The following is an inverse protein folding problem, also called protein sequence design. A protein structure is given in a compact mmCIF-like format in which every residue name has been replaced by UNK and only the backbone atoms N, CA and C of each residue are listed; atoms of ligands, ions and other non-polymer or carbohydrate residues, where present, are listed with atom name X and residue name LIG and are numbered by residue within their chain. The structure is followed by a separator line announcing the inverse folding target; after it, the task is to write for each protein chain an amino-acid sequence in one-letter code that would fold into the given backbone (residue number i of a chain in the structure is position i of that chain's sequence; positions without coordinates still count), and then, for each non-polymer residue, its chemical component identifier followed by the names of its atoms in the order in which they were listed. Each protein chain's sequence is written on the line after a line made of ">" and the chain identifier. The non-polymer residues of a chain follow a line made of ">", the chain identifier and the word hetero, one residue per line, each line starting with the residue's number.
data_IF_321112020246
#
_entry.id   IF_321112020246
#
_cell.length_a   1.000
_cell.length_b   1.000
_cell.length_c   1.000
_cell.angle_alpha   90.00
_cell.angle_beta   90.00
_cell.angle_gamma   90.00
#
_symmetry.space_group_name_H-M   'P 1'
#
loop_
_entity.id
_entity.type
_entity.pdbx_description
1 polymer ?
#
# COMPACT_ATOMS: atom_id res chain seq x y z
N UNK A 1 -14.01 28.98 -8.78
CA UNK A 1 -12.75 27.73 -9.18
C UNK A 1 -13.16 26.66 -8.38
N UNK A 2 -13.29 25.33 -8.95
CA UNK A 2 -13.71 24.43 -8.38
C UNK A 2 -12.37 23.25 -8.07
N UNK A 3 -12.36 23.48 -7.03
CA UNK A 3 -10.69 23.08 -6.58
C UNK A 3 -10.49 21.26 -7.03
N UNK A 4 -9.88 21.70 -8.04
CA UNK A 4 -9.36 19.97 -8.64
C UNK A 4 -8.46 19.11 -8.26
N UNK A 5 -8.51 18.45 -7.65
CA UNK A 5 -7.57 17.44 -7.26
C UNK A 5 -6.33 16.89 -8.06
N UNK A 6 -6.86 16.71 -8.91
CA UNK A 6 -6.02 16.34 -10.70
C UNK A 6 -5.03 17.64 -11.14
N UNK A 7 -5.63 18.73 -10.67
CA UNK A 7 -4.97 19.64 -11.54
C UNK A 7 -4.68 21.23 -10.23
N UNK A 8 -4.17 20.88 -9.54
CA UNK A 8 -3.14 21.74 -8.56
C UNK A 8 -2.87 22.68 -9.13
N UNK A 9 -3.39 24.10 -9.05
CA UNK A 9 -3.41 25.20 -9.22
C UNK A 9 -2.43 26.19 -8.32
N UNK A 10 -2.20 25.89 -6.93
CA UNK A 10 -1.18 26.24 -6.02
C UNK A 10 -0.09 25.79 -6.20
N UNK A 11 1.04 26.35 -6.06
CA UNK A 11 1.83 26.23 -6.20
C UNK A 11 2.45 26.61 -7.52
N UNK A 12 4.22 25.94 -7.66
CA UNK A 12 4.84 25.59 -8.92
C UNK A 12 5.07 24.42 -9.05
N UNK A 13 3.65 23.48 -10.71
CA UNK A 13 3.12 22.75 -10.81
C UNK A 13 3.89 22.28 -12.36
N UNK A 14 5.13 22.96 -12.69
CA UNK A 14 5.99 22.67 -14.15
C UNK A 14 6.59 21.10 -14.35
N UNK A 15 6.28 20.74 -15.94
CA UNK A 15 6.80 19.44 -15.47
C UNK A 15 8.26 18.88 -14.90
N UNK A 16 9.12 19.80 -14.97
CA UNK A 16 10.66 19.75 -14.67
C UNK A 16 10.49 19.43 -12.98
N UNK A 17 9.71 20.14 -12.55
CA UNK A 17 9.43 20.01 -10.75
C UNK A 17 8.88 18.87 -10.17
N UNK A 18 7.95 18.16 -11.46
CA UNK A 18 7.12 16.84 -11.10
C UNK A 18 8.32 15.84 -10.96
N UNK A 19 9.27 15.84 -12.36
CA UNK A 19 10.15 15.11 -12.63
C UNK A 19 10.98 14.81 -11.21
N UNK A 20 11.64 16.41 -10.88
CA UNK A 20 12.58 16.22 -9.80
C UNK A 20 12.18 15.95 -8.47
N UNK A 21 10.92 16.43 -7.85
CA UNK A 21 9.99 15.72 -7.27
C UNK A 21 9.97 13.98 -7.15
N UNK A 22 9.54 13.39 -8.26
CA UNK A 22 9.87 11.99 -7.98
C UNK A 22 10.78 11.49 -8.26
N UNK A 23 11.99 12.15 -8.08
CA UNK A 23 13.19 11.91 -8.07
C UNK A 23 13.63 11.70 -7.41
N UNK A 24 13.57 12.92 -6.18
CA UNK A 24 14.14 13.20 -4.81
C UNK A 24 13.23 12.14 -3.93
N UNK A 25 11.94 11.87 -4.17
CA UNK A 25 11.05 11.28 -3.42
C UNK A 25 11.78 10.19 -3.60
N UNK A 26 12.68 8.57 -4.44
CA UNK A 26 12.71 7.76 -5.16
C UNK A 26 14.15 7.77 -4.47
N UNK A 27 15.20 9.01 -4.18
CA UNK A 27 16.40 8.85 -4.01
C UNK A 27 16.26 8.66 -2.64
N UNK A 28 15.21 9.93 -2.17
CA UNK A 28 15.38 9.44 -0.22
C UNK A 28 14.68 8.21 0.09
N UNK A 29 14.35 7.16 -0.18
CA UNK A 29 13.93 6.17 -0.57
C UNK A 29 14.91 5.25 -0.18
N UNK A 30 15.45 4.94 -1.64
CA UNK A 30 16.45 4.52 -2.11
C UNK A 30 17.76 4.39 -1.10
N UNK A 31 17.93 5.82 -1.08
CA UNK A 31 19.48 5.99 -0.10
C UNK A 31 19.50 5.50 1.11
N UNK A 32 18.01 5.31 2.06
CA UNK A 32 18.09 4.72 3.20
C UNK A 32 17.94 3.18 3.31
N UNK A 33 17.28 2.83 2.07
CA UNK A 33 17.59 1.41 1.94
C UNK A 33 18.90 0.81 1.71
N UNK A 34 19.32 1.53 0.74
CA UNK A 34 21.10 1.05 0.78
C UNK A 34 21.79 1.18 2.01
N UNK A 35 22.04 2.50 2.42
CA UNK A 35 22.29 2.71 3.88
C UNK A 35 22.07 2.10 5.15
N UNK A 36 20.83 1.38 5.14
CA UNK A 36 20.54 0.19 6.22
C UNK A 36 21.29 -0.76 5.55
N UNK A 37 21.22 -1.61 4.58
CA UNK A 37 21.52 -2.70 4.04
C UNK A 37 23.58 -2.54 4.45
N UNK A 38 23.46 -1.50 3.63
CA UNK A 38 25.45 -0.88 3.85
C UNK A 38 25.99 -0.77 5.21
N UNK A 39 25.00 -0.33 6.41
CA UNK A 39 25.41 -0.41 7.46
C UNK A 39 25.61 -1.46 8.44
N UNK A 40 24.21 -2.38 8.23
CA UNK A 40 24.12 -4.39 8.46
C UNK A 40 25.56 -4.64 7.74
N UNK A 41 26.13 -4.61 6.69
CA UNK A 41 26.61 -5.15 5.53
C UNK A 41 28.27 -4.95 6.52
N UNK A 42 28.35 -3.37 6.85
CA UNK A 42 29.64 -3.25 7.71
C UNK A 42 30.09 -3.31 9.07
N UNK A 43 28.95 -3.36 9.71
CA UNK A 43 28.96 -4.08 10.98
C UNK A 43 29.35 -5.64 10.66
N UNK A 44 28.31 -6.60 10.12
CA UNK A 44 28.87 -7.66 9.82
C UNK A 44 30.00 -7.63 9.39
N UNK A 45 31.19 -6.86 8.59
CA UNK A 45 32.08 -7.35 8.11
C UNK A 45 33.61 -7.14 9.44
N UNK A 46 33.03 -5.92 9.61
CA UNK A 46 34.06 -5.23 10.86
C UNK A 46 34.30 -5.68 12.04
N UNK A 47 33.02 -6.62 12.67
CA UNK A 47 33.40 -7.67 13.25
C UNK A 47 33.12 -8.56 12.98
N UNK A 48 34.55 -9.84 12.69
CA UNK A 48 34.70 -10.78 12.95
C UNK A 48 34.12 -11.29 14.46
N UNK A 49 32.90 -10.90 15.14
CA UNK A 49 32.54 -11.94 16.31
C UNK A 49 31.12 -12.25 15.59
N UNK A 50 30.92 -13.61 16.06
CA UNK A 50 29.96 -14.41 16.14
C UNK A 50 28.47 -14.34 16.88
N UNK A 51 28.25 -13.03 17.75
CA UNK A 51 27.54 -12.62 17.92
C UNK A 51 26.93 -11.74 16.87
N UNK A 52 27.64 -10.84 15.98
CA UNK A 52 26.27 -10.05 15.30
C UNK A 52 26.21 -10.54 13.63
N UNK A 53 26.68 -11.86 13.17
CA UNK A 53 26.27 -12.29 11.98
C UNK A 53 24.73 -13.22 12.40
N UNK A 54 24.56 -13.24 14.29
CA UNK A 54 23.06 -13.49 14.70
C UNK A 54 22.03 -12.35 14.48
N UNK A 55 22.16 -11.00 14.42
CA UNK A 55 21.48 -9.92 14.06
C UNK A 55 21.08 -9.73 12.80
N UNK A 56 21.97 -10.17 11.78
CA UNK A 56 21.55 -10.39 9.99
C UNK A 56 20.93 -10.94 10.00
N UNK A 57 21.20 -12.45 10.36
CA UNK A 57 20.26 -13.50 10.31
C UNK A 57 19.07 -13.67 11.19
N UNK A 58 18.96 -12.80 12.56
CA UNK A 58 17.89 -12.07 13.11
C UNK A 58 16.86 -11.77 11.95
N UNK A 59 17.16 -10.63 11.32
CA UNK A 59 16.48 -9.90 10.47
C UNK A 59 16.11 -10.98 9.02
N UNK A 60 16.58 -11.83 8.66
CA UNK A 60 16.19 -12.63 7.88
C UNK A 60 15.67 -14.07 8.52
N UNK A 61 15.27 -13.99 9.88
CA UNK A 61 15.00 -15.10 10.22
C UNK A 61 14.00 -14.83 10.87
N UNK A 62 13.66 -13.78 11.39
CA UNK A 62 12.38 -12.93 12.45
C UNK A 62 11.71 -12.79 11.44
N UNK A 63 10.18 -12.88 11.06
CA UNK A 63 9.39 -12.52 10.04
C UNK A 63 8.62 -10.74 10.74
N UNK A 64 8.60 -11.18 12.03
CA UNK A 64 7.81 -10.09 12.49
C UNK A 64 8.93 -8.82 12.50
N UNK A 65 9.90 -8.91 13.15
CA UNK A 65 11.19 -7.77 13.26
C UNK A 65 11.40 -7.44 11.53
N UNK A 66 11.30 -7.97 10.21
CA UNK A 66 11.48 -7.99 8.92
C UNK A 66 10.29 -7.29 8.56
N UNK A 67 9.43 -7.09 8.98
CA UNK A 67 7.56 -6.92 8.97
C UNK A 67 7.89 -4.75 9.39
N UNK A 68 8.75 -5.20 10.72
CA UNK A 68 8.60 -3.84 11.56
C UNK A 68 9.56 -2.70 10.27
N UNK A 69 10.80 -3.53 10.07
CA UNK A 69 11.76 -2.37 9.58
C UNK A 69 11.12 -2.28 8.04
N UNK A 70 10.44 -3.14 7.06
CA UNK A 70 9.96 -2.32 6.58
C UNK A 70 8.97 -1.30 6.27
N UNK A 71 8.13 -1.88 7.42
CA UNK A 71 7.03 -0.75 7.13
C UNK A 71 7.73 0.63 8.04
N UNK A 72 8.73 0.70 8.71
CA UNK A 72 9.73 2.09 9.20
C UNK A 72 10.30 2.26 7.92
N UNK A 73 10.47 2.25 6.72
CA UNK A 73 10.94 2.63 5.61
C UNK A 73 10.53 2.89 4.89
N UNK A 74 9.19 2.97 4.65
CA UNK A 74 8.14 3.11 4.08
C UNK A 74 8.18 5.34 4.73
N UNK A 75 8.15 5.20 5.76
CA UNK A 75 7.96 6.55 6.42
C UNK A 75 8.89 8.12 5.51
N UNK A 76 10.03 7.05 5.22
CA UNK A 76 11.42 8.12 4.42
C UNK A 76 10.63 8.31 2.68
N UNK A 77 9.67 7.63 2.38
CA UNK A 77 8.56 7.85 1.40
C UNK A 77 7.95 9.27 1.34
N UNK A 78 6.99 9.59 2.52
CA UNK A 78 6.27 10.39 3.00
C UNK A 78 7.33 11.94 3.03
N UNK A 79 8.44 11.35 3.78
CA UNK A 79 9.22 12.61 4.34
C UNK A 79 9.58 13.08 2.63
N UNK A 80 10.25 12.70 1.70
CA UNK A 80 10.14 12.78 0.05
C UNK A 80 9.09 13.06 -0.56
N UNK A 81 7.62 12.43 -0.45
CA UNK A 81 6.63 13.69 -0.61
C UNK A 81 6.72 15.14 -0.45
N UNK A 82 7.04 15.18 1.01
CA UNK A 82 6.52 16.57 1.81
C UNK A 82 7.71 17.55 1.58
N UNK A 83 8.81 17.26 1.61
CA UNK A 83 10.10 17.69 1.04
C UNK A 83 10.11 18.37 -0.13
N UNK A 84 9.53 17.17 -1.35
CA UNK A 84 9.16 17.66 -2.22
C UNK A 84 8.10 18.80 -3.20
N UNK A 85 7.08 18.67 -2.27
CA UNK A 85 5.95 19.36 -2.20
C UNK A 85 5.98 20.88 -1.67
N UNK A 86 6.73 21.05 -0.43
CA UNK A 86 7.14 21.80 0.39
C UNK A 86 7.60 22.90 -0.66
N UNK A 87 9.43 22.65 -0.66
CA UNK A 87 10.09 23.03 -1.34
C UNK A 87 10.56 23.17 -2.79
N UNK A 88 10.10 21.78 -3.84
CA UNK A 88 9.99 21.95 -4.86
C UNK A 88 8.85 22.45 -5.49
N UNK A 89 7.95 22.04 -5.18
CA UNK A 89 6.30 22.37 -6.08
C UNK A 89 5.59 23.50 -5.27
N UNK A 90 6.60 23.82 -4.11
CA UNK A 90 6.06 25.01 -3.64
C UNK A 90 3.83 25.49 -3.05
N UNK A 91 3.78 24.32 -2.53
CA UNK A 91 2.04 23.95 -1.96
C UNK A 91 2.59 23.63 -0.83
N UNK A 92 0.97 23.69 -0.09
CA UNK A 92 0.89 22.66 0.89
C UNK A 92 0.42 20.87 1.06
N UNK A 93 1.26 20.53 1.99
CA UNK A 93 1.71 18.34 1.63
C UNK A 93 0.24 18.22 1.37
N UNK A 94 -0.79 18.92 2.37
CA UNK A 94 -2.19 18.06 2.03
C UNK A 94 -2.64 18.40 0.55
N UNK A 95 -2.42 19.17 -0.35
CA UNK A 95 -2.41 19.33 -1.77
C UNK A 95 -2.60 17.57 -2.58
N UNK A 96 -1.47 16.76 -1.86
CA UNK A 96 -1.36 15.45 -2.18
C UNK A 96 -2.69 14.57 -1.86
N UNK A 97 -3.66 14.70 -0.67
CA UNK A 97 -4.64 14.30 -0.43
C UNK A 97 -5.54 14.48 -0.81
N UNK A 98 -6.10 15.97 -0.87
CA UNK A 98 -7.46 16.77 -1.24
C UNK A 98 -7.25 17.96 -1.49
N UNK A 99 -8.31 18.60 -2.13
CA UNK A 99 -8.11 19.98 -3.08
C UNK A 99 -9.39 20.68 -1.76
N UNK A 100 -9.79 20.14 -0.38
CA UNK A 100 -10.86 20.55 0.19
C UNK A 100 -10.05 20.93 1.52
N UNK A 101 -10.67 22.50 2.19
CA UNK A 101 -9.73 22.82 2.96
C UNK A 101 -9.27 22.26 4.37
N UNK A 102 -9.91 20.92 4.55
CA UNK A 102 -9.73 19.92 5.59
C UNK A 102 -9.71 18.31 5.16
N UNK A 103 -9.01 17.08 5.89
CA UNK A 103 -8.63 16.05 5.55
C UNK A 103 -10.26 15.48 6.18
N UNK A 104 -11.00 15.10 5.02
CA UNK A 104 -11.89 14.17 5.62
C UNK A 104 -12.03 13.34 5.83
N UNK A 105 -11.94 12.78 7.01
CA UNK A 105 -11.54 11.73 7.79
C UNK A 105 -12.74 10.56 7.82
N UNK A 106 -14.20 11.08 8.00
CA UNK A 106 -15.25 10.29 7.42
C UNK A 106 -15.32 9.64 6.27
N UNK A 107 -14.31 9.93 5.10
CA UNK A 107 -14.32 9.54 3.84
C UNK A 107 -13.27 8.22 3.81
N UNK A 108 -12.13 8.74 4.55
CA UNK A 108 -11.04 7.67 4.98
C UNK A 108 -11.84 6.62 5.95
N UNK A 109 -12.46 6.54 6.55
CA UNK A 109 -13.33 5.90 7.85
C UNK A 109 -14.18 4.82 6.81
N UNK A 110 -14.64 5.53 5.97
CA UNK A 110 -15.80 5.18 5.41
C UNK A 110 -15.04 3.92 4.24
N UNK A 111 -14.29 4.27 3.54
CA UNK A 111 -13.81 3.36 2.31
C UNK A 111 -13.06 2.20 3.38
N UNK A 112 -11.99 2.52 4.77
CA UNK A 112 -11.97 1.48 5.36
C UNK A 112 -12.51 0.58 5.36
N UNK A 113 -14.27 1.27 6.17
CA UNK A 113 -15.24 0.47 7.05
C UNK A 113 -16.05 -0.46 5.65
N UNK A 114 -16.00 -0.23 4.28
CA UNK A 114 -16.79 -0.74 3.49
C UNK A 114 -16.15 -2.09 3.16
N UNK A 115 -14.50 -1.58 2.71
CA UNK A 115 -13.17 -2.74 2.08
C UNK A 115 -13.21 -3.39 3.26
N UNK A 116 -12.85 -3.74 4.51
CA UNK A 116 -12.75 -4.23 5.93
C UNK A 116 -14.23 -4.88 5.89
N UNK A 117 -15.34 -4.72 5.66
CA UNK A 117 -17.11 -5.67 5.78
C UNK A 117 -16.77 -6.38 4.83
N UNK A 118 -16.25 -6.05 3.68
CA UNK A 118 -16.63 -6.99 2.16
C UNK A 118 -15.25 -8.25 2.29
N UNK A 119 -14.06 -8.03 2.86
CA UNK A 119 -13.06 -8.63 2.85
C UNK A 119 -13.48 -9.86 4.16
N UNK A 120 -14.24 -9.03 4.89
CA UNK A 120 -14.51 -10.09 6.06
C UNK A 120 -15.36 -11.05 5.88
N UNK A 121 -16.77 -10.78 4.79
CA UNK A 121 -17.50 -11.45 4.40
C UNK A 121 -17.33 -12.38 3.58
N UNK A 122 -16.59 -11.89 2.70
CA UNK A 122 -15.67 -12.79 1.65
C UNK A 122 -14.37 -13.56 2.21
N UNK A 123 -14.12 -13.40 3.36
CA UNK A 123 -12.62 -14.10 4.02
C UNK A 123 -13.91 -15.08 4.66
N UNK A 124 -14.80 -14.92 5.67
CA UNK A 124 -15.72 -16.19 5.75
C UNK A 124 -16.43 -16.63 4.84
N UNK A 125 -16.83 -16.59 3.82
CA UNK A 125 -17.09 -17.88 2.79
C UNK A 125 -15.79 -18.24 2.27
N UNK A 126 -15.43 -17.90 2.05
CA UNK A 126 -14.19 -18.64 1.53
C UNK A 126 -13.46 -19.79 2.21
N UNK A 127 -13.61 -19.22 3.82
CA UNK A 127 -12.92 -20.17 4.61
C UNK A 127 -14.11 -21.26 4.95
N UNK A 128 -15.58 -21.14 4.75
CA UNK A 128 -16.48 -22.08 4.74
C UNK A 128 -16.36 -23.32 3.55
N UNK A 129 -16.04 -22.67 2.59
CA UNK A 129 -16.25 -23.76 1.08
C UNK A 129 -14.32 -24.11 1.14
N UNK A 130 -13.82 -23.52 1.73
CA UNK A 130 -12.19 -24.30 1.59
C UNK A 130 -11.63 -24.14 3.01
N UNK A 131 -12.37 -24.84 3.92
CA UNK A 131 -11.97 -25.40 5.60
C UNK A 131 -10.65 -25.86 5.19
N UNK A 132 -10.50 -26.88 4.53
CA UNK A 132 -9.72 -27.89 4.28
C UNK A 132 -8.09 -26.81 4.00
N UNK A 133 -8.33 -26.07 3.15
CA UNK A 133 -6.90 -24.94 2.78
C UNK A 133 -6.65 -23.72 4.16
N UNK A 134 -7.25 -24.04 5.24
CA UNK A 134 -6.74 -23.12 6.34
C UNK A 134 -6.64 -23.80 7.69
N UNK A 135 -5.54 -23.62 8.06
CA UNK A 135 -5.42 -24.23 9.61
C UNK A 135 -5.40 -22.66 10.56
N UNK A 136 -5.63 -23.03 12.01
CA UNK A 136 -5.19 -21.88 13.26
C UNK A 136 -3.32 -21.99 12.81
N UNK A 137 -3.25 -20.71 12.65
CA UNK A 137 -1.29 -20.70 12.97
C UNK A 137 -1.26 -20.68 14.66
N UNK A 138 0.30 -21.26 14.96
CA UNK A 138 0.89 -21.31 16.03
C UNK A 138 1.43 -20.10 16.66
N UNK A 139 0.11 -19.28 17.35
CA UNK A 139 0.87 -17.72 17.68
C UNK A 139 0.97 -17.65 18.93
N UNK A 140 1.59 -17.20 19.66
CA UNK A 140 1.86 -16.83 21.15
C UNK A 140 1.45 -15.43 20.99
N UNK A 141 0.94 -15.23 21.89
CA UNK A 141 0.12 -13.59 22.30
C UNK A 141 0.59 -12.59 22.79
N UNK A 142 2.14 -12.68 22.58
CA UNK A 142 3.08 -11.77 22.81
C UNK A 142 3.46 -10.64 21.75
N UNK A 143 3.94 -11.95 20.76
CA UNK A 143 3.99 -11.53 18.91
C UNK A 143 2.52 -11.09 18.31
N UNK A 144 1.63 -12.28 18.47
CA UNK A 144 -0.02 -11.12 17.34
C UNK A 144 0.11 -9.92 18.51
N UNK A 145 0.19 -9.31 19.80
CA UNK A 145 -0.07 -8.21 20.36
C UNK A 145 0.62 -7.19 19.54
N UNK A 146 2.35 -7.55 19.10
CA UNK A 146 2.95 -6.80 18.45
C UNK A 146 2.41 -6.67 16.90
N UNK A 147 2.46 -7.55 16.26
CA UNK A 147 1.73 -7.50 14.81
C UNK A 147 0.38 -6.55 15.15
N UNK A 148 -0.52 -6.44 16.09
CA UNK A 148 -1.47 -5.84 16.05
C UNK A 148 -1.52 -4.18 16.43
N UNK A 149 -0.30 -3.89 16.89
CA UNK A 149 0.21 -2.60 16.84
C UNK A 149 1.07 -2.01 15.29
N UNK A 150 2.04 -3.03 14.66
CA UNK A 150 2.21 -2.87 13.57
C UNK A 150 1.40 -2.84 12.65
N UNK A 151 0.31 -3.16 12.65
CA UNK A 151 -0.88 -3.69 11.76
C UNK A 151 -1.81 -1.89 12.07
N UNK A 152 -1.92 -1.51 13.28
CA UNK A 152 -2.87 -0.39 13.44
C UNK A 152 -1.89 0.99 13.06
N UNK A 153 -0.66 0.74 13.62
CA UNK A 153 0.23 2.22 13.55
C UNK A 153 0.75 2.27 12.10
N UNK A 154 1.72 0.85 11.92
CA UNK A 154 2.08 1.22 11.21
C UNK A 154 2.17 0.90 9.72
N UNK A 155 1.00 0.19 9.48
CA UNK A 155 0.39 -0.56 7.86
C UNK A 155 -0.35 0.84 7.39
N UNK A 156 -1.08 1.54 8.40
CA UNK A 156 -1.91 2.74 8.11
C UNK A 156 -1.07 3.67 7.21
N UNK A 157 0.68 4.08 7.87
CA UNK A 157 2.01 4.92 7.77
C UNK A 157 2.37 3.92 5.93
N UNK A 158 2.25 2.90 5.99
CA UNK A 158 2.86 2.80 5.20
C UNK A 158 1.75 2.43 3.51
N UNK A 159 0.76 2.32 3.73
CA UNK A 159 -0.12 2.36 2.59
C UNK A 159 -0.80 4.07 2.32
N UNK A 160 -0.41 5.01 3.34
CA UNK A 160 -0.63 6.29 3.09
C UNK A 160 0.72 6.72 2.33
N UNK A 161 1.85 6.14 2.77
CA UNK A 161 3.20 6.64 2.26
C UNK A 161 2.83 6.70 0.40
N UNK A 162 2.71 5.13 0.46
CA UNK A 162 2.04 4.83 -1.46
C UNK A 162 1.21 5.55 -2.13
N UNK A 163 -0.13 5.33 -1.43
CA UNK A 163 -0.83 6.55 -1.73
C UNK A 163 -0.46 7.58 -2.18
N UNK A 164 0.11 8.50 -1.41
CA UNK A 164 0.69 9.69 -0.99
C UNK A 164 1.82 10.37 -2.30
N UNK A 165 2.89 9.01 -2.86
CA UNK A 165 3.44 8.85 -4.25
C UNK A 165 2.90 8.73 -4.90
N UNK A 166 1.96 7.49 -5.50
CA UNK A 166 1.85 7.22 -6.35
C UNK A 166 -0.21 7.83 -6.94
N UNK A 167 -0.93 7.79 -6.17
CA UNK A 167 -1.98 8.60 -6.42
C UNK A 167 -2.38 10.25 -5.71
N UNK A 168 -1.14 10.42 -5.02
CA UNK A 168 -0.89 12.25 -4.72
C UNK A 168 -0.03 12.28 -6.06
N UNK A 169 1.31 12.46 -5.89
CA UNK A 169 2.13 13.20 -6.17
C UNK A 169 2.63 12.45 -7.94
N UNK A 170 2.46 11.24 -8.46
CA UNK A 170 2.38 10.89 -9.55
C UNK A 170 1.27 10.38 -10.75
N UNK A 171 -0.17 10.01 -9.92
CA UNK A 171 -1.07 10.94 -10.56
C UNK A 171 -1.20 12.35 -11.02
N UNK A 172 -0.66 13.49 -10.03
CA UNK A 172 -1.21 14.42 -10.42
C UNK A 172 0.09 15.19 -11.81
N UNK A 173 1.26 14.58 -11.60
CA UNK A 173 2.03 14.87 -12.47
C UNK A 173 1.12 14.41 -13.78
N UNK A 174 0.63 13.12 -14.06
CA UNK A 174 -0.39 12.08 -15.02
C UNK A 174 -1.12 12.85 -15.84
N UNK A 175 -2.16 13.69 -14.83
CA UNK A 175 -3.26 14.28 -14.99
C UNK A 175 -2.99 15.54 -15.80
N UNK A 176 -1.69 16.37 -16.00
CA UNK A 176 -1.23 17.42 -16.82
C UNK A 176 -1.68 16.82 -18.60
N UNK A 177 -1.20 15.56 -18.74
CA UNK A 177 -1.19 14.92 -20.01
C UNK A 177 -2.61 14.59 -20.57
N UNK A 178 -3.73 14.02 -19.62
CA UNK A 178 -4.86 13.62 -19.97
C UNK A 178 -5.99 13.71 -18.72
N UNK A 179 -6.96 13.89 -18.63
CA UNK A 179 -8.45 14.50 -18.39
C UNK A 179 -8.98 12.43 -18.12
N UNK A 180 -8.91 11.64 -18.58
CA UNK A 180 -9.60 10.42 -18.86
C UNK A 180 -8.88 9.42 -17.41
N UNK A 181 -9.88 9.42 -16.64
CA UNK A 181 -9.82 8.69 -15.63
C UNK A 181 -9.29 7.26 -15.15
N UNK A 182 -9.63 6.24 -16.51
CA UNK A 182 -9.65 5.10 -16.95
C UNK A 182 -7.90 5.10 -17.46
N UNK A 183 -7.46 5.90 -18.14
CA UNK A 183 -6.46 5.87 -18.77
C UNK A 183 -4.93 6.33 -18.00
N UNK A 184 -5.45 7.33 -16.87
CA UNK A 184 -4.35 7.15 -15.59
C UNK A 184 -4.80 6.40 -14.51
N UNK A 185 -5.97 5.62 -14.45
CA UNK A 185 -5.98 4.13 -13.82
C UNK A 185 -4.95 3.11 -14.08
N UNK A 186 -5.09 3.21 -15.59
CA UNK A 186 -4.09 2.20 -16.38
C UNK A 186 -2.80 2.66 -15.77
N UNK A 187 -2.64 3.89 -16.91
CA UNK A 187 -0.88 4.22 -16.01
C UNK A 187 -0.23 3.66 -14.85
N UNK A 188 -1.02 4.11 -13.95
CA UNK A 188 -0.74 4.03 -12.18
C UNK A 188 -1.11 2.87 -11.78
N UNK A 189 -1.60 2.23 -12.40
CA UNK A 189 -2.21 0.76 -11.79
C UNK A 189 -0.98 -0.01 -12.69
N UNK A 190 -0.50 -0.07 -13.91
CA UNK A 190 0.44 -1.05 -14.12
C UNK A 190 1.52 -0.40 -13.48
N UNK A 191 2.48 0.80 -13.25
CA UNK A 191 3.28 1.06 -12.79
C UNK A 191 3.42 0.53 -11.20
N UNK A 192 2.50 0.64 -10.34
CA UNK A 192 2.44 0.73 -9.33
C UNK A 192 2.29 -1.31 -9.15
N UNK A 193 1.77 -2.06 -10.03
CA UNK A 193 1.73 -3.24 -10.07
C UNK A 193 2.98 -4.02 -10.35
N UNK A 194 3.56 -3.69 -11.04
CA UNK A 194 4.89 -3.71 -11.89
C UNK A 194 5.82 -4.10 -10.47
N UNK A 195 6.00 -2.97 -9.63
CA UNK A 195 6.89 -2.70 -8.53
C UNK A 195 6.63 -4.44 -7.60
N UNK A 196 5.66 -4.98 -7.81
CA UNK A 196 4.98 -6.40 -7.17
C UNK A 196 5.63 -7.57 -8.12
N UNK A 197 6.28 -7.35 -8.87
CA UNK A 197 6.24 -8.98 -9.65
C UNK A 197 7.89 -9.60 -9.55
N UNK A 198 8.51 -8.93 -8.25
CA UNK A 198 9.39 -9.70 -7.77
C UNK A 198 8.96 -10.06 -6.06
N UNK A 199 7.63 -9.72 -5.54
CA UNK A 199 7.36 -10.26 -4.31
C UNK A 199 7.03 -12.23 -4.79
N UNK A 200 7.20 -12.63 -3.97
CA UNK A 200 6.95 -14.03 -3.16
C UNK A 200 6.17 -14.62 -3.72
N UNK A 201 4.81 -13.76 -3.76
CA UNK A 201 3.49 -14.66 -3.95
C UNK A 201 3.69 -14.86 -5.42
N UNK A 202 4.16 -14.07 -5.86
CA UNK A 202 4.50 -14.43 -8.01
C UNK A 202 5.26 -16.01 -8.05
N UNK A 203 5.93 -16.83 -7.10
CA UNK A 203 5.94 -18.27 -6.90
C UNK A 203 4.57 -18.92 -7.47
N UNK A 204 3.30 -18.34 -6.79
CA UNK A 204 2.14 -19.46 -7.00
C UNK A 204 1.38 -18.62 -8.46
N UNK A 205 2.06 -18.06 -9.52
CA UNK A 205 2.36 -17.91 -10.86
C UNK A 205 1.84 -16.37 -11.29
N UNK A 206 2.31 -16.05 -12.87
CA UNK A 206 1.56 -15.15 -12.67
C UNK A 206 0.43 -14.02 -12.89
N UNK A 207 -0.35 -15.12 -12.49
CA UNK A 207 -2.02 -14.27 -12.82
C UNK A 207 -1.99 -13.58 -11.39
N UNK A 208 -1.16 -13.71 -10.67
CA UNK A 208 -1.20 -13.04 -8.97
C UNK A 208 -0.86 -11.93 -9.11
N UNK A 209 -0.08 -11.45 -10.24
CA UNK A 209 0.01 -9.94 -11.10
C UNK A 209 -1.05 -9.12 -11.28
N UNK A 210 -1.91 -9.83 -11.83
CA UNK A 210 -3.23 -9.13 -12.28
C UNK A 210 -3.93 -8.74 -10.79
N UNK A 211 -3.68 -9.03 -9.88
CA UNK A 211 -4.02 -8.44 -8.41
C UNK A 211 -3.77 -7.01 -7.80
N UNK A 212 -2.08 -7.18 -8.26
CA UNK A 212 -1.71 -5.73 -7.88
C UNK A 212 -1.99 -4.90 -9.04
N UNK A 213 -2.09 -5.24 -10.11
CA UNK A 213 -2.83 -4.05 -11.60
C UNK A 213 -4.11 -3.89 -11.50
N UNK A 214 -5.10 -4.76 -10.86
CA UNK A 214 -6.10 -4.35 -10.97
C UNK A 214 -6.99 -3.51 -9.57
N UNK A 215 -6.02 -3.39 -8.32
CA UNK A 215 -5.90 -3.04 -6.96
C UNK A 215 -5.39 -1.67 -7.65
N UNK A 216 -4.63 -1.70 -8.22
CA UNK A 216 -3.48 -0.03 -8.29
C UNK A 216 -4.44 0.59 -9.20
N UNK A 217 -5.21 -0.23 -10.49
CA UNK A 217 -6.29 0.81 -11.31
C UNK A 217 -7.56 1.25 -10.26
N UNK A 218 -8.07 -0.06 -9.59
CA UNK A 218 -9.54 0.71 -9.16
C UNK A 218 -9.35 1.90 -8.20
N UNK A 219 -8.09 1.48 -7.16
CA UNK A 219 -7.72 2.77 -6.52
C UNK A 219 -7.50 4.11 -7.30
N UNK A 220 -6.56 4.40 -7.72
CA UNK A 220 -6.31 4.78 -8.90
C UNK A 220 -7.60 5.69 -9.56
N UNK A 221 -8.52 4.72 -10.05
CA UNK A 221 -9.42 5.03 -10.67
C UNK A 221 -10.75 6.08 -9.69
N UNK A 222 -11.04 5.43 -8.45
CA UNK A 222 -11.69 5.98 -7.29
C UNK A 222 -11.16 7.18 -6.60
N UNK A 223 -10.03 7.60 -6.83
CA UNK A 223 -9.03 8.83 -6.63
C UNK A 223 -9.39 9.88 -7.28
N UNK A 224 -9.16 9.32 -8.97
CA UNK A 224 -9.77 9.96 -9.56
C UNK A 224 -10.95 10.75 -10.10
N UNK A 225 -11.92 9.80 -10.12
CA UNK A 225 -12.98 10.14 -10.05
C UNK A 225 -14.03 10.80 -8.86
N UNK A 226 -14.17 10.83 -7.52
CA UNK A 226 -13.92 11.02 -6.14
C UNK A 226 -13.24 12.51 -5.83
N UNK A 227 -12.32 12.76 -6.41
CA UNK A 227 -11.39 14.16 -6.74
C UNK A 227 -10.35 14.11 -5.38
N UNK A 228 -10.33 13.26 -4.75
CA UNK A 228 -9.15 13.07 -3.19
C UNK A 228 -9.08 11.82 -3.05
N UNK A 229 -7.77 11.53 -2.44
CA UNK A 229 -7.11 10.08 -1.67
C UNK A 229 -7.90 9.64 -0.65
N UNK A 230 -9.08 10.26 -0.25
CA UNK A 230 -9.40 9.76 1.20
C UNK A 230 -10.12 8.50 1.33
N UNK A 231 -10.93 8.00 0.04
CA UNK A 231 -11.34 6.80 0.42
C UNK A 231 -10.29 5.54 -0.69
N UNK A 232 -8.94 6.05 -0.91
CA UNK A 232 -8.30 5.03 -1.60
C UNK A 232 -7.24 4.73 -0.28
N UNK A 233 -7.02 5.53 0.35
CA UNK A 233 -6.25 5.37 1.93
C UNK A 233 -6.76 4.72 2.74
N UNK A 234 -8.28 4.57 3.39
CA UNK A 234 -8.84 3.42 3.90
C UNK A 234 -9.28 2.66 3.51
N UNK A 235 -9.16 2.13 2.37
CA UNK A 235 -9.49 0.75 1.37
C UNK A 235 -7.86 0.05 1.75
N UNK A 236 -7.10 0.54 1.11
CA UNK A 236 -5.68 0.35 0.78
C UNK A 236 -5.04 0.12 2.49
N UNK A 237 -5.42 0.74 3.36
CA UNK A 237 -4.99 0.28 5.00
C UNK A 237 -5.84 -0.69 5.22
N UNK A 238 -7.53 -1.04 5.17
CA UNK A 238 -8.38 -1.89 5.38
C UNK A 238 -7.85 -3.00 4.80
N UNK A 239 -7.25 -3.38 3.40
CA UNK A 239 -6.79 -4.51 3.23
C UNK A 239 -5.73 -4.94 3.05
N UNK A 240 -4.45 -4.14 3.94
CA UNK A 240 -3.10 -4.61 4.51
C UNK A 240 -3.34 -4.87 5.74
N UNK A 241 -4.03 -4.31 6.63
CA UNK A 241 -4.44 -4.69 7.84
C UNK A 241 -5.20 -6.28 8.11
N UNK A 242 -6.18 -6.30 7.42
CA UNK A 242 -6.92 -7.54 7.53
C UNK A 242 -5.98 -8.42 7.05
N UNK A 243 -4.81 -8.50 5.65
CA UNK A 243 -4.27 -9.60 5.83
C UNK A 243 -3.45 -9.70 6.51
N UNK A 244 -2.17 -8.85 7.16
CA UNK A 244 -1.78 -8.76 8.08
C UNK A 244 -2.34 -9.84 9.32
N UNK A 245 -3.27 -9.43 9.76
CA UNK A 245 -3.90 -9.84 10.81
C UNK A 245 -4.54 -11.10 10.75
N UNK A 246 -4.68 -11.22 10.20
CA UNK A 246 -6.03 -12.73 9.48
C UNK A 246 -5.53 -13.67 8.45
N UNK A 247 -4.36 -13.60 7.77
CA UNK A 247 -3.73 -14.36 6.50
C UNK A 247 -2.24 -13.87 6.49
N UNK A 248 -1.76 -15.50 7.08
CA UNK A 248 -0.55 -15.82 6.13
C UNK A 248 -0.04 -16.92 5.11
N UNK A 249 0.78 -16.94 4.79
CA UNK A 249 1.05 -18.23 4.16
C UNK A 249 2.47 -18.13 3.55
N UNK A 250 3.30 -19.03 3.86
CA UNK A 250 4.60 -19.88 3.59
C UNK A 250 5.53 -18.54 2.88
N UNK A 251 4.81 -18.24 1.24
CA UNK A 251 5.03 -17.76 0.29
C UNK A 251 4.44 -16.23 -0.10
N UNK A 252 5.00 -15.35 1.06
CA UNK A 252 3.96 -14.55 0.90
C UNK A 252 4.96 -13.03 1.36
N UNK A 253 5.05 -11.76 0.87
CA UNK A 253 5.71 -10.29 1.46
C UNK A 253 5.48 -10.49 3.34
N UNK A 254 4.92 -10.78 3.31
CA UNK A 254 4.32 -10.87 5.11
C UNK A 254 4.31 -12.65 5.45
N UNK A 255 4.91 -13.32 4.68
CA UNK A 255 5.06 -15.08 5.07
C UNK A 255 5.80 -15.19 6.55
N UNK A 256 5.34 -15.82 7.49
CA UNK A 256 5.75 -16.11 8.69
C UNK A 256 5.53 -15.46 10.02
N UNK A 257 4.73 -14.60 9.43
CA UNK A 257 4.59 -13.53 10.51
C UNK A 257 3.10 -14.16 11.22
N UNK A 258 3.22 -13.83 12.62
CA UNK A 258 2.13 -14.72 13.69
C UNK A 258 0.59 -13.86 13.49
N UNK A 259 0.36 -14.01 12.33
CA UNK A 259 -1.06 -13.58 11.81
C UNK A 259 -2.04 -14.71 11.95
N UNK A 260 -3.55 -14.96 12.58
CA UNK A 260 -4.27 -15.59 13.10
C UNK A 260 -4.75 -17.17 12.35
N UNK A 261 -4.49 -17.08 11.13
CA UNK A 261 -4.88 -18.03 9.74
C UNK A 261 -3.63 -18.02 8.89
N UNK A 262 -3.31 -19.30 8.97
CA UNK A 262 -2.43 -20.06 7.52
C UNK A 262 -3.02 -20.82 6.68
N UNK A 263 -2.47 -20.24 5.97
CA UNK A 263 -2.97 -20.96 4.08
C UNK A 263 -2.33 -21.67 3.47
N UNK A 264 -2.93 -23.11 3.64
CA UNK A 264 -1.49 -23.87 3.82
C UNK A 264 -1.71 -24.41 1.65
N UNK A 265 -2.81 -24.38 1.21
CA UNK A 265 -3.38 -24.68 0.03
C UNK A 265 -3.78 -23.57 -1.13
N UNK A 266 -3.24 -22.12 -2.07
CA UNK A 266 -3.34 -20.98 -2.58
C UNK A 266 -3.99 -22.01 -3.98
N UNK A 267 -5.27 -21.52 -4.23
CA UNK A 267 -5.93 -21.32 -5.37
C UNK A 267 -5.04 -20.12 -6.01
N UNK A 268 -4.76 -19.74 -6.73
CA UNK A 268 -4.14 -18.32 -7.35
C UNK A 268 -5.24 -17.99 -8.14
N UNK A 269 -6.16 -18.48 -9.34
CA UNK A 269 -7.06 -17.97 -10.07
C UNK A 269 -8.12 -17.80 -9.12
N UNK A 270 -8.74 -18.54 -8.44
CA UNK A 270 -9.60 -18.07 -7.30
C UNK A 270 -9.45 -16.99 -6.32
N UNK A 271 -8.27 -16.20 -5.69
CA UNK A 271 -8.09 -15.43 -5.35
C UNK A 271 -8.10 -14.49 -5.81
N UNK A 272 -7.38 -13.99 -6.86
CA UNK A 272 -7.45 -13.45 -8.27
C UNK A 272 -8.54 -13.17 -8.70
N UNK A 273 -9.80 -14.02 -9.27
CA UNK A 273 -11.17 -13.99 -9.18
C UNK A 273 -12.05 -13.15 -8.30
N UNK A 274 -11.65 -13.46 -6.84
CA UNK A 274 -12.22 -13.03 -5.83
C UNK A 274 -11.92 -11.50 -5.73
N UNK A 275 -10.59 -11.06 -5.74
CA UNK A 275 -10.10 -9.78 -5.39
C UNK A 275 -10.22 -8.84 -6.32
N UNK A 276 -10.19 -9.08 -7.77
CA UNK A 276 -11.13 -8.52 -8.87
C UNK A 276 -13.02 -8.28 -8.47
N UNK A 277 -13.43 -9.59 -7.78
CA UNK A 277 -15.18 -8.80 -7.74
C UNK A 277 -15.00 -7.55 -6.67
N UNK A 278 -14.24 -8.47 -5.84
CA UNK A 278 -14.41 -7.48 -4.24
C UNK A 278 -13.66 -6.10 -4.75
N UNK A 279 -12.89 -5.74 -5.39
CA UNK A 279 -12.45 -4.35 -5.92
C UNK A 279 -13.77 -3.85 -6.50
N UNK A 280 -13.85 -4.50 -7.94
CA UNK A 280 -15.25 -3.73 -8.66
C UNK A 280 -16.83 -3.50 -8.00
N UNK A 281 -17.15 -4.08 -6.93
CA UNK A 281 -18.47 -4.39 -5.87
C UNK A 281 -17.87 -2.75 -4.71
N UNK A 282 -16.36 -2.91 -4.70
CA UNK A 282 -16.35 -1.56 -3.84
C UNK A 282 -16.00 -0.41 -4.82
N UNK A 283 -15.45 -0.48 -5.27
CA UNK A 283 -16.09 0.88 -7.05
C UNK A 283 -17.16 1.16 -7.12
N UNK A 284 -18.33 0.16 -7.24
CA UNK A 284 -19.48 0.02 -7.43
C UNK A 284 -19.98 1.08 -6.49
N UNK A 285 -20.00 0.19 -4.86
CA UNK A 285 -20.68 0.79 -4.03
C UNK A 285 -19.89 2.69 -4.11
N UNK A 286 -18.68 2.78 -4.02
CA UNK A 286 -18.24 4.21 -3.64
C UNK A 286 -18.89 5.21 -4.88
N UNK A 287 -19.14 4.67 -6.36
CA UNK A 287 -19.30 5.44 -7.15
C UNK A 287 -21.04 6.05 -7.02
N UNK A 288 -21.82 4.57 -6.65
CA UNK A 288 -23.09 5.03 -6.06
C UNK A 288 -23.48 6.26 -5.16
N UNK A 289 -22.59 6.02 -4.19
CA UNK A 289 -22.50 6.58 -2.81
C UNK A 289 -22.26 8.76 -3.44
N UNK A 290 -21.31 8.31 -4.24
CA UNK A 290 -21.19 10.13 -4.79
C UNK A 290 -21.95 10.11 -5.63
N UNK A 291 -22.49 9.74 -6.79
CA UNK A 291 -23.47 10.30 -7.55
C UNK A 291 -24.47 10.31 -6.71
N UNK A 292 -25.17 9.44 -5.52
CA UNK A 292 -26.22 10.20 -4.82
C UNK A 292 -26.32 11.18 -4.31
N UNK A 293 -25.27 12.14 -4.39
CA UNK A 293 -25.02 13.73 -3.73
C UNK A 293 -24.79 14.94 -4.55
N UNK A 294 -24.60 14.46 -5.90
CA UNK A 294 -24.81 15.76 -6.90
C UNK A 294 -26.24 15.59 -6.95
#
# INVERSE_FOLDING_TARGET
>A
MLTEFLRVEKGKNTHPRYILSLFITIIVFGLIITGAVYFGILNGINNFDDSLVNEADLLITDPLLSLYVDLFITIFIILGCWFSVRFVLKRGFKSLITPYERINWRRIIFGFSVFFILLFIIQVITMIFQFGSYSFNIVDWKSYLLLIIAAIILIPIQTTSEELFFRGLLLQWLAKFTKNPIILAIIVGAIFGSLHFFNPEMSYGWIIALDYLFSGFILTYITAKTNSLELAIGAHAANNIFVCLFITTENNVMGGIPSMFLVETVNPYLVVTIDILLYAIFCFIILRKVDSKK
#
